data_IF_979618344955
#
_entry.id   IF_979618344955
#
_cell.length_a   1.000
_cell.length_b   1.000
_cell.length_c   1.000
_cell.angle_alpha   90.00
_cell.angle_beta   90.00
_cell.angle_gamma   90.00
#
_symmetry.space_group_name_H-M   'P 1'
#
loop_
_entity.id
_entity.type
_entity.pdbx_description
1 polymer ?
#
# COMPACT_ATOMS: atom_id res chain seq x y z
N UNK A 1 19.02 -9.83 -13.64
CA UNK A 1 19.41 -9.82 -13.11
C UNK A 1 18.80 -9.97 -11.62
N UNK A 2 19.89 -11.36 -11.10
CA UNK A 2 18.46 -11.80 -9.64
C UNK A 2 18.63 -11.14 -9.05
N UNK A 3 17.65 -10.76 -7.86
CA UNK A 3 17.60 -9.92 -7.08
C UNK A 3 17.19 -11.06 -5.60
N UNK A 4 16.94 -12.44 -6.42
CA UNK A 4 17.21 -13.71 -5.00
C UNK A 4 18.25 -13.25 -3.81
N UNK A 5 18.17 -13.17 -2.58
CA UNK A 5 18.86 -12.63 -1.64
C UNK A 5 19.46 -11.55 -1.25
N UNK A 6 18.53 -10.63 -1.90
CA UNK A 6 18.45 -8.91 -1.48
C UNK A 6 17.24 -9.27 -0.62
N UNK A 7 17.44 -7.66 0.36
CA UNK A 7 15.85 -7.57 1.24
C UNK A 7 15.43 -7.06 -0.02
N UNK A 8 13.83 -7.19 0.05
CA UNK A 8 12.97 -6.66 -0.65
C UNK A 8 12.91 -5.20 -0.72
N UNK A 9 12.97 -4.47 0.17
CA UNK A 9 13.14 -2.91 0.54
C UNK A 9 14.48 -2.40 -0.43
N UNK A 10 15.67 -3.17 -0.55
CA UNK A 10 16.62 -2.71 -1.40
C UNK A 10 16.66 -3.17 -2.72
N UNK A 11 16.02 -4.45 -2.66
CA UNK A 11 15.52 -5.08 -4.32
C UNK A 11 14.85 -3.31 -4.93
N UNK A 12 13.43 -3.36 -4.35
CA UNK A 12 12.68 -2.60 -4.94
C UNK A 12 13.12 -0.95 -4.87
N UNK A 13 14.05 -0.64 -4.18
CA UNK A 13 15.23 1.00 -4.05
C UNK A 13 15.57 0.97 -5.62
N UNK A 14 16.21 -0.22 -5.80
CA UNK A 14 17.59 0.12 -7.33
C UNK A 14 16.20 -0.40 -8.23
N UNK A 15 15.05 -1.22 -8.41
CA UNK A 15 14.41 -1.15 -9.81
C UNK A 15 13.54 0.10 -9.75
N UNK A 16 12.96 1.46 -8.45
CA UNK A 16 12.81 2.67 -8.54
C UNK A 16 13.41 3.50 -9.05
N UNK A 17 15.25 3.59 -8.29
CA UNK A 17 16.15 4.29 -9.19
C UNK A 17 16.24 3.73 -10.72
N UNK A 18 16.03 2.87 -10.87
CA UNK A 18 16.49 2.16 -12.51
C UNK A 18 14.93 3.04 -13.19
N UNK A 19 14.11 3.46 -12.88
CA UNK A 19 13.67 3.92 -13.57
C UNK A 19 13.08 6.12 -13.57
N UNK A 20 13.60 6.50 -12.20
CA UNK A 20 13.86 7.64 -12.23
C UNK A 20 14.78 7.84 -11.22
N UNK A 21 15.85 8.20 -11.73
CA UNK A 21 17.15 7.98 -10.84
C UNK A 21 17.49 9.43 -9.83
N UNK A 22 16.24 10.50 -10.36
CA UNK A 22 16.02 11.56 -9.31
C UNK A 22 15.39 11.06 -8.42
N UNK A 23 14.93 9.71 -7.66
CA UNK A 23 13.53 10.09 -6.79
C UNK A 23 14.25 9.67 -5.93
N UNK A 24 13.73 10.44 -4.24
CA UNK A 24 14.68 9.70 -3.03
C UNK A 24 14.04 9.01 -2.51
N UNK A 25 14.85 8.02 -2.12
CA UNK A 25 14.03 6.70 -1.68
C UNK A 25 15.11 5.81 -0.25
N UNK A 26 14.31 5.91 1.18
CA UNK A 26 14.58 5.73 2.33
C UNK A 26 14.23 4.64 2.45
N UNK A 27 15.04 2.99 2.39
CA UNK A 27 14.68 1.73 2.50
C UNK A 27 14.81 1.92 4.87
N UNK A 28 14.29 1.27 5.45
CA UNK A 28 14.05 -0.10 6.49
C UNK A 28 14.11 -1.11 6.10
N UNK A 29 14.95 -1.96 6.88
CA UNK A 29 14.37 -3.42 7.15
C UNK A 29 14.23 -3.71 8.89
N UNK A 30 13.20 -2.65 9.40
CA UNK A 30 12.90 -2.70 10.82
C UNK A 30 11.26 -3.13 10.75
N UNK A 31 11.16 -4.14 11.33
CA UNK A 31 9.41 -4.93 11.63
C UNK A 31 9.25 -3.88 12.69
N UNK A 32 7.55 -3.76 11.64
CA UNK A 32 6.78 -2.00 12.23
C UNK A 32 6.06 -3.23 13.68
N UNK A 33 6.43 -2.22 14.59
CA UNK A 33 5.62 -2.56 16.05
C UNK A 33 4.82 -1.31 16.26
N UNK A 34 3.81 -1.19 17.54
CA UNK A 34 3.34 -0.18 17.90
C UNK A 34 4.12 0.96 18.51
N UNK A 35 5.50 0.73 19.25
CA UNK A 35 6.32 1.70 19.75
C UNK A 35 6.57 2.31 18.36
N UNK A 36 7.46 1.88 17.25
CA UNK A 36 8.42 2.62 16.18
C UNK A 36 7.16 3.42 15.05
N UNK A 37 5.88 2.58 15.02
CA UNK A 37 5.11 3.24 13.63
C UNK A 37 4.63 4.50 13.41
N UNK A 38 4.30 4.83 14.49
CA UNK A 38 4.32 6.90 14.49
C UNK A 38 5.60 7.63 14.17
N UNK A 39 6.48 6.90 14.69
CA UNK A 39 8.09 7.64 14.61
C UNK A 39 8.60 7.55 13.31
N UNK A 40 8.40 6.00 12.35
CA UNK A 40 8.95 5.89 11.15
C UNK A 40 7.89 6.66 10.14
N UNK A 41 6.42 7.07 10.47
CA UNK A 41 6.04 7.47 9.88
C UNK A 41 5.75 9.27 9.79
N UNK A 42 6.09 9.39 10.68
CA UNK A 42 5.78 10.94 11.16
C UNK A 42 6.14 12.13 10.32
N UNK A 43 6.60 11.91 9.62
CA UNK A 43 7.21 13.13 7.96
C UNK A 43 6.50 12.25 7.12
N UNK A 44 5.51 11.60 7.17
CA UNK A 44 4.88 11.66 5.42
C UNK A 44 3.76 11.97 5.59
N UNK A 45 3.57 12.64 4.14
CA UNK A 45 2.33 13.00 4.01
C UNK A 45 0.54 11.61 3.69
N UNK A 46 1.74 10.69 3.29
CA UNK A 46 0.23 9.71 2.79
C UNK A 46 1.32 8.63 3.53
N UNK A 47 0.28 7.86 3.98
CA UNK A 47 0.87 6.41 3.90
C UNK A 47 0.38 5.41 3.14
N UNK A 48 1.43 4.32 2.78
CA UNK A 48 0.88 3.41 1.88
C UNK A 48 0.78 1.92 1.97
N UNK A 49 -0.54 1.54 3.19
CA UNK A 49 -0.27 0.41 3.54
C UNK A 49 -0.77 -1.20 2.56
N UNK A 50 0.35 -1.86 2.81
CA UNK A 50 0.28 -3.22 1.53
C UNK A 50 0.78 -4.43 2.69
N UNK A 51 0.45 -4.37 3.80
CA UNK A 51 0.41 -5.58 4.55
C UNK A 51 -0.35 -6.97 4.40
N UNK A 52 0.48 -7.99 4.62
CA UNK A 52 -0.35 -9.10 4.29
C UNK A 52 -1.01 -9.52 5.58
N UNK A 53 -1.10 -9.61 6.45
CA UNK A 53 -1.57 -9.99 8.08
C UNK A 53 -2.97 -8.69 8.46
N UNK A 54 -3.84 -9.15 9.21
CA UNK A 54 -4.84 -8.37 9.20
C UNK A 54 -4.21 -7.50 10.56
N UNK A 55 -4.27 -8.11 11.25
CA UNK A 55 -3.62 -7.96 12.99
C UNK A 55 -2.25 -6.81 12.39
N UNK A 56 -1.36 -7.18 11.26
CA UNK A 56 -0.25 -5.76 11.11
C UNK A 56 -0.96 -4.86 10.56
N UNK A 57 -2.04 -4.71 9.61
CA UNK A 57 -2.76 -3.85 9.19
C UNK A 57 -3.29 -2.71 10.01
N UNK A 58 -4.00 -3.80 10.94
CA UNK A 58 -5.08 -2.96 11.98
C UNK A 58 -4.35 -2.12 13.17
N UNK A 59 -2.76 -2.66 13.45
CA UNK A 59 -1.56 -2.08 14.49
C UNK A 59 -0.95 -1.07 13.78
N UNK A 60 -0.69 -0.84 12.19
CA UNK A 60 -0.32 0.21 11.36
C UNK A 60 -1.54 1.45 11.64
N UNK A 61 -2.48 1.20 11.07
CA UNK A 61 -3.98 1.81 11.00
C UNK A 61 -3.84 2.51 12.43
N UNK A 62 -3.94 1.63 13.73
CA UNK A 62 -4.14 2.02 14.92
C UNK A 62 -3.30 3.22 15.12
N UNK A 63 -2.17 2.96 15.38
CA UNK A 63 -0.64 3.81 15.10
C UNK A 63 -0.20 5.20 14.97
N UNK A 64 -1.07 5.22 13.26
CA UNK A 64 -0.91 6.56 12.68
C UNK A 64 -1.53 7.51 13.85
N UNK A 65 -0.53 8.74 13.25
CA UNK A 65 -1.12 9.92 13.80
C UNK A 65 -2.61 10.26 13.25
N UNK A 66 -3.40 11.03 14.45
CA UNK A 66 -4.79 11.40 13.78
C UNK A 66 -4.36 12.44 12.84
N UNK A 67 -5.49 12.13 11.43
CA UNK A 67 -5.43 13.21 9.56
C UNK A 67 -4.87 12.26 8.81
N UNK A 68 -3.69 11.45 9.78
CA UNK A 68 -2.86 11.30 8.87
C UNK A 68 -3.38 10.17 7.60
N UNK A 69 -3.14 10.85 6.04
CA UNK A 69 -3.93 10.02 5.29
C UNK A 69 -3.36 8.76 4.72
N UNK A 70 -3.98 7.73 4.25
CA UNK A 70 -3.58 6.37 4.02
C UNK A 70 -4.35 5.83 3.19
N UNK A 71 -3.85 5.29 2.24
CA UNK A 71 -4.00 4.05 1.07
C UNK A 71 -4.11 2.79 1.62
N UNK A 72 -5.02 1.70 1.03
CA UNK A 72 -4.65 0.14 1.74
C UNK A 72 -5.14 0.10 1.06
N UNK A 73 -5.33 -2.08 0.49
CA UNK A 73 -6.36 -2.81 0.22
C UNK A 73 -6.86 -3.75 1.50
N UNK A 74 -8.09 -4.22 0.99
CA UNK A 74 -8.54 -5.25 1.66
C UNK A 74 -9.60 -5.96 0.51
N UNK A 75 -9.25 -7.22 0.83
CA UNK A 75 -10.17 -8.61 -0.47
C UNK A 75 -9.75 -8.25 -1.57
N UNK A 76 -8.43 -8.59 -1.18
CA UNK A 76 -7.29 -8.73 -2.91
C UNK A 76 -7.31 -10.10 -3.26
N UNK A 77 -8.23 -11.13 -2.01
CA UNK A 77 -7.83 -13.01 -2.86
C UNK A 77 -9.42 -13.12 -3.69
N UNK A 78 -9.45 -14.29 -4.20
CA UNK A 78 -9.86 -14.48 -4.97
C UNK A 78 -9.52 -14.05 -6.70
N UNK A 79 -10.59 -14.72 -7.80
CA UNK A 79 -10.75 -14.39 -9.29
C UNK A 79 -11.15 -13.13 -9.78
N UNK A 80 -12.89 -13.25 -8.64
CA UNK A 80 -13.64 -12.01 -9.30
C UNK A 80 -13.27 -10.51 -9.19
N UNK A 81 -13.69 -9.74 -10.38
CA UNK A 81 -13.01 -8.35 -10.35
C UNK A 81 -14.35 -7.00 -10.25
N UNK A 82 -15.28 -7.38 -10.93
CA UNK A 82 -16.64 -6.68 -10.51
C UNK A 82 -17.20 -6.60 -9.42
N UNK A 83 -16.22 -6.93 -8.18
CA UNK A 83 -16.94 -6.76 -6.60
C UNK A 83 -15.68 -5.31 -6.28
N UNK A 84 -14.87 -5.43 -6.86
CA UNK A 84 -13.23 -4.45 -6.86
C UNK A 84 -14.07 -2.91 -6.85
N UNK A 85 -14.20 -2.10 -5.18
CA UNK A 85 -14.72 -0.45 -5.32
C UNK A 85 -14.07 -0.24 -4.09
N UNK A 86 -13.82 1.05 -4.13
CA UNK A 86 -12.76 2.33 -3.46
C UNK A 86 -14.26 2.71 -2.00
N UNK A 87 -13.86 2.59 -0.86
CA UNK A 87 -14.15 3.14 0.08
C UNK A 87 -13.18 4.22 0.87
N UNK A 88 -13.77 5.50 1.33
CA UNK A 88 -13.65 5.95 2.31
C UNK A 88 -13.71 5.78 4.01
N UNK A 89 -12.91 5.29 4.56
CA UNK A 89 -13.02 5.19 6.02
C UNK A 89 -11.86 5.93 6.77
N UNK A 90 -12.87 6.94 6.99
CA UNK A 90 -11.93 8.44 8.01
C UNK A 90 -11.01 9.04 6.78
N UNK A 91 -10.07 8.58 7.72
CA UNK A 91 -8.68 9.22 6.79
C UNK A 91 -7.80 8.05 5.63
N UNK A 92 -8.62 6.97 5.87
CA UNK A 92 -8.27 5.88 5.28
C UNK A 92 -8.81 5.42 3.63
N UNK A 93 -8.07 5.98 2.58
CA UNK A 93 -8.90 5.31 1.25
C UNK A 93 -8.66 3.52 1.40
N UNK A 94 -9.32 3.13 1.12
CA UNK A 94 -9.46 1.44 1.05
C UNK A 94 -9.59 0.73 -0.69
N UNK A 95 -8.70 0.77 -1.28
CA UNK A 95 -9.35 -0.18 -2.76
C UNK A 95 -9.32 -2.01 -2.33
N UNK A 96 -10.13 -2.31 -3.00
CA UNK A 96 -11.00 -3.80 -2.74
C UNK A 96 -12.11 -4.62 -2.77
N UNK A 97 -12.50 -5.97 -3.13
CA UNK A 97 -13.73 -6.12 -2.63
C UNK A 97 -14.45 -6.54 -1.28
N UNK A 98 -13.78 -6.38 -0.55
CA UNK A 98 -13.71 -6.21 1.32
C UNK A 98 -14.94 -7.30 1.93
N UNK A 99 -14.16 -8.22 1.08
CA UNK A 99 -15.33 -9.84 1.13
C UNK A 99 -14.63 -10.82 1.52
N UNK A 100 -13.36 -11.06 0.73
CA UNK A 100 -12.48 -12.09 0.27
C UNK A 100 -11.53 -12.05 1.22
N UNK A 101 -10.76 -13.35 1.98
CA UNK A 101 -9.84 -13.60 2.91
C UNK A 101 -8.39 -14.12 1.92
N UNK A 102 -7.03 -14.00 2.02
CA UNK A 102 -6.31 -14.99 1.59
C UNK A 102 -6.24 -15.77 2.49
N UNK A 103 -6.35 -16.00 3.88
CA UNK A 103 -6.59 -17.63 4.76
C UNK A 103 -7.51 -18.52 4.15
N UNK A 104 -8.13 -17.89 2.89
CA UNK A 104 -9.96 -18.89 2.86
C UNK A 104 -9.80 -18.63 1.24
N UNK A 105 -9.05 -18.32 0.49
CA UNK A 105 -9.40 -17.89 -1.22
C UNK A 105 -7.47 -17.55 -1.37
N UNK A 106 -7.12 -18.08 -2.63
CA UNK A 106 -6.15 -18.01 -2.95
C UNK A 106 -5.71 -16.65 -4.07
N UNK A 107 -4.63 -16.19 -3.80
CA UNK A 107 -4.08 -14.95 -4.46
C UNK A 107 -4.06 -14.97 -6.13
N UNK A 108 -4.65 -14.03 -6.66
CA UNK A 108 -4.40 -14.49 -8.03
C UNK A 108 -3.89 -13.09 -8.65
N UNK A 109 -2.51 -12.94 -9.76
CA UNK A 109 -1.85 -11.79 -10.46
C UNK A 109 -3.10 -10.57 -10.51
N UNK A 110 -4.35 -11.60 -11.38
CA UNK A 110 -4.65 -10.26 -12.22
C UNK A 110 -5.79 -9.11 -11.27
N UNK A 111 -6.23 -9.77 -10.10
CA UNK A 111 -7.26 -9.07 -8.97
C UNK A 111 -6.03 -8.00 -8.01
N UNK A 112 -4.53 -9.05 -7.65
CA UNK A 112 -3.67 -8.11 -6.90
C UNK A 112 -3.42 -7.11 -7.79
N UNK A 113 -3.40 -7.09 -9.10
CA UNK A 113 -2.80 -5.59 -10.13
C UNK A 113 -3.68 -4.90 -10.18
N UNK A 114 -4.86 -5.06 -10.52
CA UNK A 114 -6.12 -4.60 -10.51
C UNK A 114 -6.28 -3.66 -9.08
N UNK A 115 -6.25 -4.36 -7.99
CA UNK A 115 -6.98 -3.44 -6.88
C UNK A 115 -5.47 -2.67 -6.66
N UNK A 116 -3.90 -2.84 -6.92
CA UNK A 116 -2.74 -2.04 -6.93
C UNK A 116 -2.71 -0.86 -8.21
N UNK A 117 -3.76 -1.04 -9.07
CA UNK A 117 -4.03 -0.26 -9.64
C UNK A 117 -4.80 1.40 -9.28
N UNK A 118 -5.66 0.62 -8.73
CA UNK A 118 -6.85 1.31 -7.78
C UNK A 118 -5.98 1.84 -6.83
N UNK A 119 -5.00 1.38 -6.27
CA UNK A 119 -4.26 2.28 -4.96
C UNK A 119 -3.64 3.32 -5.91
N UNK A 120 -2.92 2.89 -6.51
CA UNK A 120 -1.94 3.88 -7.38
C UNK A 120 -2.62 5.08 -7.86
N UNK A 121 -3.67 4.87 -8.34
CA UNK A 121 -4.54 6.26 -8.72
C UNK A 121 -5.15 6.86 -7.33
N UNK A 122 -5.46 6.55 -6.25
CA UNK A 122 -5.90 7.03 -5.28
C UNK A 122 -4.88 7.46 -4.46
N UNK A 123 -3.21 7.03 -4.75
CA UNK A 123 -1.85 7.98 -4.71
C UNK A 123 -1.93 9.23 -5.05
N UNK A 124 -2.31 9.06 -6.58
CA UNK A 124 -2.12 10.26 -6.84
C UNK A 124 -3.06 11.40 -7.17
N UNK A 125 -4.35 10.85 -6.51
CA UNK A 125 -5.26 11.86 -6.24
C UNK A 125 -5.19 12.69 -4.94
N UNK A 126 -4.24 11.85 -3.60
CA UNK A 126 -4.48 12.23 -2.55
C UNK A 126 -2.81 13.07 -2.81
N UNK A 127 -2.05 12.87 -3.55
CA UNK A 127 -0.94 13.80 -3.62
C UNK A 127 -1.16 14.82 -4.20
N UNK A 128 -2.27 15.41 -4.48
CA UNK A 128 -2.68 16.45 -5.34
C UNK A 128 -2.56 16.65 -6.75
N UNK A 129 -2.02 15.73 -7.42
CA UNK A 129 -1.86 15.28 -8.87
C UNK A 129 -3.40 16.11 -9.28
N UNK A 130 -3.47 16.90 -9.78
CA UNK A 130 -4.45 17.50 -10.85
C UNK A 130 -3.94 17.27 -11.82
N UNK A 131 -4.90 16.02 -12.78
CA UNK A 131 -4.31 15.45 -13.91
C UNK A 131 -5.50 15.80 -14.63
N UNK A 132 -5.64 17.30 -15.49
CA UNK A 132 -6.49 17.83 -16.74
C UNK A 132 -6.61 16.57 -17.33
N UNK A 133 -7.93 16.15 -17.62
CA UNK A 133 -9.00 15.29 -18.16
C UNK A 133 -9.16 16.37 -19.08
N UNK A 134 -7.59 16.86 -20.39
CA UNK A 134 -8.36 16.80 -21.55
C UNK A 134 -8.27 15.55 -22.73
#
# INVERSE_FOLDING_TARGET
>A
VSQIGLPKVEALSHNLKAINPQIQIRTSMTRLDPGNCATLFSGCDLVVEGLDREEDKKMLLESLHHGQKVVSACGIAGSALDSIRVRRLGHCLVAGDFATDCAHAPLFAHKVSCVAAYMAGLIMQEAGGQYDNR
#
